data_IF_195163443897
#
_entry.id   IF_195163443897
#
_cell.length_a   1.000
_cell.length_b   1.000
_cell.length_c   1.000
_cell.angle_alpha   90.00
_cell.angle_beta   90.00
_cell.angle_gamma   90.00
#
_symmetry.space_group_name_H-M   'P 1'
#
loop_
_entity.id
_entity.type
_entity.pdbx_description
1 polymer ?
#
# COMPACT_ATOMS: atom_id res chain seq x y z
N UNK A 1 -6.75 1.73 33.84
CA UNK A 1 -7.03 0.17 33.96
C UNK A 1 -6.35 -0.63 33.58
N UNK A 2 -5.91 -1.71 34.23
CA UNK A 2 -4.65 -3.11 33.69
C UNK A 2 -5.14 -3.27 32.82
N UNK A 3 -6.18 -3.04 31.91
CA UNK A 3 -6.94 -3.75 30.95
C UNK A 3 -6.87 -3.31 29.68
N UNK A 4 -6.32 -1.81 29.56
CA UNK A 4 -6.54 -0.68 29.15
C UNK A 4 -5.35 -1.09 28.29
N UNK A 5 -4.64 -0.65 26.63
CA UNK A 5 -3.74 -0.85 25.79
C UNK A 5 -2.77 0.66 26.02
N UNK A 6 -1.60 0.46 25.94
CA UNK A 6 -0.57 1.36 25.43
C UNK A 6 -0.19 1.07 24.28
N UNK A 7 -0.66 1.96 23.02
CA UNK A 7 -0.21 1.39 22.07
C UNK A 7 0.66 2.81 21.02
N UNK A 8 2.02 1.99 20.12
CA UNK A 8 2.43 3.08 19.66
C UNK A 8 2.58 2.65 18.11
N UNK A 9 3.10 3.76 17.51
CA UNK A 9 2.95 3.43 15.85
C UNK A 9 4.14 4.11 15.29
N UNK A 10 4.25 4.20 14.20
CA UNK A 10 5.44 4.24 13.32
C UNK A 10 6.71 3.63 13.83
N UNK A 11 6.64 2.84 14.64
CA UNK A 11 8.08 1.93 14.52
C UNK A 11 8.54 1.55 13.28
N UNK A 12 10.03 1.44 12.98
CA UNK A 12 10.54 0.78 11.52
C UNK A 12 12.32 0.02 12.49
N UNK A 13 11.93 -1.39 12.77
CA UNK A 13 13.05 -1.72 12.64
C UNK A 13 14.50 -1.53 12.53
N UNK A 14 14.83 -0.60 11.38
CA UNK A 14 15.87 0.07 10.50
C UNK A 14 16.12 1.29 10.56
N UNK A 15 15.05 1.90 11.30
CA UNK A 15 15.57 3.23 11.53
C UNK A 15 16.25 3.12 12.73
N UNK A 16 15.95 2.40 13.52
CA UNK A 16 16.80 2.53 15.01
C UNK A 16 17.64 1.54 15.17
N UNK A 17 18.59 2.20 16.35
CA UNK A 17 19.75 0.87 16.49
C UNK A 17 19.26 -0.01 17.63
N UNK A 18 18.01 -0.34 17.87
CA UNK A 18 17.45 -1.33 18.74
C UNK A 18 16.53 -2.39 18.23
N UNK A 19 16.75 -3.40 18.99
CA UNK A 19 16.32 -4.51 18.32
C UNK A 19 14.94 -4.64 19.45
N UNK A 20 14.04 -3.88 19.53
CA UNK A 20 12.74 -3.98 20.20
C UNK A 20 12.40 -5.90 20.38
N UNK A 21 12.11 -6.23 21.51
CA UNK A 21 11.49 -7.32 22.31
C UNK A 21 10.69 -6.99 23.61
N UNK A 22 10.04 -7.94 23.72
CA UNK A 22 8.60 -8.21 24.66
C UNK A 22 9.33 -7.82 26.02
N UNK A 23 11.07 -8.02 26.58
CA UNK A 23 11.44 -7.49 27.68
C UNK A 23 11.69 -6.12 27.74
N UNK A 24 11.74 -5.73 26.90
CA UNK A 24 11.99 -4.21 26.98
C UNK A 24 10.52 -3.08 26.85
N UNK A 25 9.61 -3.98 26.60
CA UNK A 25 8.42 -3.65 26.99
C UNK A 25 8.04 -3.83 28.08
N UNK A 26 8.07 -4.91 28.48
CA UNK A 26 7.98 -5.52 30.45
C UNK A 26 8.35 -4.25 31.28
N UNK A 27 10.12 -3.96 31.08
CA UNK A 27 10.98 -3.12 31.46
C UNK A 27 10.20 -1.26 31.48
N UNK A 28 9.34 -1.12 30.77
CA UNK A 28 8.83 0.10 30.70
C UNK A 28 7.79 0.00 31.44
N UNK A 29 6.69 -1.04 30.39
CA UNK A 29 4.97 -1.26 30.77
C UNK A 29 5.04 -2.59 31.31
N UNK A 30 5.04 -2.93 32.80
CA UNK A 30 4.92 -4.43 33.27
C UNK A 30 3.85 -4.51 33.21
N UNK A 31 2.75 -3.79 33.56
CA UNK A 31 1.53 -3.96 34.34
C UNK A 31 -0.11 -3.83 33.18
N UNK A 32 0.27 -3.30 31.96
CA UNK A 32 -0.47 -3.06 30.91
C UNK A 32 -0.19 -4.18 29.65
N UNK A 33 -1.22 -3.81 28.98
CA UNK A 33 -1.35 -4.62 27.39
C UNK A 33 -0.35 -3.39 27.17
N UNK A 34 0.51 -3.31 25.83
CA UNK A 34 1.10 -2.71 25.17
C UNK A 34 1.44 -3.09 23.55
N UNK A 35 1.69 -2.44 22.37
CA UNK A 35 1.38 -2.70 21.10
C UNK A 35 2.47 -1.56 20.75
N UNK A 36 3.23 -2.44 19.93
CA UNK A 36 4.04 -1.27 19.01
C UNK A 36 4.15 -1.55 17.75
N UNK A 37 3.19 -1.30 17.16
CA UNK A 37 2.85 -1.46 15.68
C UNK A 37 4.14 -1.11 14.95
N UNK A 38 4.84 -1.32 13.90
CA UNK A 38 5.38 -1.31 13.21
C UNK A 38 4.57 -0.82 11.54
N UNK A 39 5.62 0.83 11.23
CA UNK A 39 4.62 1.70 9.92
C UNK A 39 4.41 1.01 9.05
N UNK A 40 4.64 -0.37 8.32
CA UNK A 40 4.47 -1.16 7.21
C UNK A 40 3.51 -1.92 7.16
N UNK A 41 2.83 -1.94 8.68
CA UNK A 41 1.00 -2.37 9.22
C UNK A 41 1.13 -4.20 9.07
N UNK A 42 2.23 -4.53 8.65
CA UNK A 42 2.16 -6.19 9.12
C UNK A 42 2.85 -6.83 10.15
N UNK A 43 3.72 -6.40 10.83
CA UNK A 43 4.49 -6.67 12.05
C UNK A 43 4.29 -5.99 13.28
N UNK A 44 4.26 -6.25 14.62
CA UNK A 44 3.87 -5.49 15.77
C UNK A 44 4.50 -6.54 17.19
N UNK A 45 4.87 -5.78 18.07
CA UNK A 45 5.81 -6.03 19.02
C UNK A 45 4.52 -6.17 20.10
N UNK A 46 4.97 -7.25 21.03
CA UNK A 46 3.95 -7.05 22.12
C UNK A 46 4.48 -7.91 23.67
N UNK A 47 4.25 -6.66 24.58
CA UNK A 47 4.86 -7.14 25.76
C UNK A 47 4.15 -8.44 26.32
N UNK A 48 5.02 -8.75 27.48
CA UNK A 48 3.93 -10.36 28.50
C UNK A 48 2.95 -9.78 28.64
N UNK A 49 2.48 -9.24 29.37
CA UNK A 49 1.15 -9.12 29.65
C UNK A 49 -0.02 -9.23 28.33
N UNK A 50 0.38 -8.46 27.40
CA UNK A 50 -0.62 -8.32 26.68
C UNK A 50 -0.64 -9.65 25.75
N UNK A 51 1.07 -10.93 25.48
CA UNK A 51 0.58 -11.85 25.65
C UNK A 51 -0.08 -13.27 26.61
N UNK A 52 0.27 -12.84 27.68
CA UNK A 52 -0.88 -12.88 28.35
C UNK A 52 -2.29 -13.29 28.89
N UNK A 53 -2.92 -12.10 28.50
CA UNK A 53 -4.22 -12.09 28.16
C UNK A 53 -4.66 -11.97 26.91
N UNK A 54 -3.95 -13.05 26.21
CA UNK A 54 -4.10 -13.14 24.48
C UNK A 54 -3.80 -14.77 24.93
N UNK A 55 -3.59 -15.36 26.08
CA UNK A 55 -3.37 -16.76 26.22
C UNK A 55 -2.11 -17.58 25.05
N UNK A 56 -1.19 -17.16 25.04
CA UNK A 56 -0.47 -17.04 23.33
C UNK A 56 1.12 -17.14 24.39
N UNK A 57 1.40 -18.77 24.54
CA UNK A 57 2.87 -19.25 25.07
C UNK A 57 3.78 -19.80 24.01
N UNK A 58 4.96 -20.07 24.71
CA UNK A 58 5.75 -20.22 23.83
C UNK A 58 5.37 -21.99 23.33
N UNK A 59 4.75 -22.68 23.39
CA UNK A 59 3.62 -23.84 22.47
C UNK A 59 2.45 -23.12 21.79
N UNK A 60 2.17 -22.23 21.93
CA UNK A 60 1.02 -21.81 20.78
C UNK A 60 1.51 -22.09 19.83
N UNK A 61 0.93 -22.87 18.64
CA UNK A 61 1.30 -22.59 17.27
C UNK A 61 0.81 -21.84 16.43
N UNK A 62 1.48 -21.34 15.76
CA UNK A 62 1.30 -19.91 14.51
C UNK A 62 0.26 -20.46 13.61
N UNK A 63 -0.62 -19.79 13.63
CA UNK A 63 -1.94 -19.63 13.06
C UNK A 63 -1.58 -19.56 11.80
N UNK A 64 -2.91 -19.87 10.43
CA UNK A 64 -2.46 -20.07 9.11
C UNK A 64 -2.14 -18.95 9.20
N UNK A 65 -1.71 -18.40 8.04
CA UNK A 65 -1.07 -16.40 7.42
C UNK A 65 -0.33 -15.95 8.76
N UNK A 66 -0.13 -16.34 9.40
CA UNK A 66 0.36 -15.72 10.53
C UNK A 66 1.59 -16.40 11.77
N UNK A 67 2.43 -15.93 12.58
CA UNK A 67 3.64 -15.91 13.29
C UNK A 67 3.82 -15.30 14.15
N UNK A 68 3.75 -16.43 15.44
CA UNK A 68 4.61 -15.84 16.56
C UNK A 68 6.20 -16.07 16.70
N UNK A 69 7.01 -14.78 16.40
CA UNK A 69 8.23 -15.08 16.42
C UNK A 69 8.95 -15.33 17.54
N UNK A 70 9.90 -16.52 17.62
CA UNK A 70 10.83 -17.12 19.01
C UNK A 70 12.45 -17.15 18.35
N UNK A 71 12.86 -16.93 19.77
CA UNK A 71 14.24 -16.99 19.82
C UNK A 71 15.15 -18.55 19.23
N UNK A 72 16.39 -18.36 19.53
CA UNK A 72 16.73 -19.86 19.49
C UNK A 72 16.58 -20.53 20.42
N UNK A 73 16.11 -20.26 21.76
CA UNK A 73 15.71 -21.00 22.74
C UNK A 73 14.11 -21.43 22.51
N UNK A 74 13.05 -21.15 21.58
CA UNK A 74 12.08 -21.48 21.41
C UNK A 74 10.92 -20.72 22.25
N UNK A 75 11.49 -19.45 23.36
CA UNK A 75 10.81 -18.63 23.59
C UNK A 75 10.41 -17.65 22.79
N UNK A 76 8.88 -16.64 22.98
CA UNK A 76 8.64 -15.69 22.49
C UNK A 76 9.05 -14.61 22.12
N UNK A 77 9.29 -13.81 21.09
CA UNK A 77 10.25 -12.47 21.59
C UNK A 77 9.73 -11.00 21.60
N UNK A 78 8.24 -11.52 21.55
CA UNK A 78 6.71 -10.23 21.59
C UNK A 78 6.56 -10.23 19.74
N UNK A 79 7.43 -10.66 18.95
CA UNK A 79 7.22 -10.21 17.71
C UNK A 79 6.38 -10.81 17.12
N UNK A 80 4.72 -10.04 16.44
CA UNK A 80 3.71 -11.31 15.70
C UNK A 80 3.67 -10.80 14.15
N UNK A 81 3.63 -11.19 13.51
CA UNK A 81 3.50 -10.90 12.12
C UNK A 81 2.38 -11.55 11.63
N UNK A 82 1.80 -11.02 10.71
CA UNK A 82 0.54 -11.18 9.58
C UNK A 82 -1.00 -11.04 10.15
N UNK A 83 -1.64 -12.17 10.10
CA UNK A 83 -2.74 -12.48 10.69
C UNK A 83 -2.62 -13.07 11.86
N UNK A 84 -1.58 -13.39 12.55
CA UNK A 84 -1.48 -14.04 13.94
C UNK A 84 -1.40 -12.37 15.09
N UNK A 85 -1.43 -10.81 14.42
CA UNK A 85 -1.92 -9.83 15.07
C UNK A 85 -3.68 -10.17 15.26
N UNK A 86 -4.15 -10.47 15.07
CA UNK A 86 -5.98 -10.47 15.02
C UNK A 86 -6.03 -11.32 16.30
N UNK A 87 -5.61 -12.13 16.86
CA UNK A 87 -5.88 -12.73 18.22
C UNK A 87 -5.84 -11.36 19.05
N UNK A 88 -4.99 -10.44 18.78
CA UNK A 88 -5.07 -9.07 20.57
C UNK A 88 -6.23 -8.39 19.94
N UNK A 89 -7.31 -8.54 18.65
CA UNK A 89 -8.12 -7.54 18.76
C UNK A 89 -9.47 -7.67 19.72
N UNK A 90 -9.52 -8.83 20.22
CA UNK A 90 -10.05 -9.47 21.20
C UNK A 90 -9.74 -9.00 22.65
N UNK A 91 -8.62 -8.76 23.02
CA UNK A 91 -8.02 -8.55 24.35
C UNK A 91 -7.61 -6.89 24.78
N UNK A 92 -8.11 -7.27 26.12
CA UNK A 92 -8.13 -5.68 26.87
C UNK A 92 -9.04 -4.77 26.10
N UNK A 93 -8.50 -3.21 26.75
CA UNK A 93 -9.76 -2.35 26.48
C UNK A 93 -9.41 -1.40 25.63
N UNK A 94 -9.58 -1.43 24.39
CA UNK A 94 -9.65 -0.11 23.52
C UNK A 94 -10.20 0.91 23.60
N UNK A 95 -9.96 2.24 22.99
CA UNK A 95 -10.20 3.34 23.80
C UNK A 95 -11.60 3.42 22.78
N UNK A 96 -12.57 3.77 23.10
CA UNK A 96 -13.65 4.09 22.15
C UNK A 96 -14.31 5.44 22.54
N UNK A 97 -14.84 5.66 21.23
CA UNK A 97 -15.19 7.29 20.76
C UNK A 97 -16.98 7.04 20.10
N UNK A 98 -17.72 8.22 20.63
CA UNK A 98 -19.21 8.09 19.59
C UNK A 98 -19.02 8.34 18.64
N UNK A 99 -20.31 7.29 18.35
CA UNK A 99 -19.96 7.85 16.68
C UNK A 99 -19.99 9.40 16.24
N UNK A 100 -20.69 10.07 16.96
CA UNK A 100 -20.34 11.43 16.35
C UNK A 100 -18.99 12.23 16.52
N UNK A 101 -18.76 11.61 17.38
CA UNK A 101 -16.77 11.84 17.58
C UNK A 101 -16.25 11.07 16.45
N UNK A 102 -16.11 9.35 16.62
CA UNK A 102 -15.41 9.42 15.09
C UNK A 102 -15.81 10.17 14.30
N UNK A 103 -16.90 10.39 13.71
CA UNK A 103 -17.25 11.13 12.31
C UNK A 103 -16.13 12.31 12.27
N UNK A 104 -16.88 13.29 13.25
CA UNK A 104 -15.61 14.79 13.84
C UNK A 104 -14.21 14.13 13.24
N UNK A 105 -13.95 13.74 13.89
CA UNK A 105 -12.21 13.13 13.74
C UNK A 105 -11.66 13.08 12.13
N UNK A 106 -12.78 11.92 12.00
CA UNK A 106 -12.98 11.50 10.23
C UNK A 106 -12.92 12.46 9.44
N UNK A 107 -13.45 13.52 9.69
CA UNK A 107 -13.27 14.45 8.76
C UNK A 107 -12.15 15.91 9.39
N UNK A 108 -11.97 15.93 10.28
CA UNK A 108 -10.85 16.37 10.88
C UNK A 108 -9.44 16.34 10.26
N UNK A 109 -9.36 14.63 10.25
CA UNK A 109 -8.08 14.18 9.51
C UNK A 109 -8.44 13.97 7.95
N UNK A 110 -9.12 13.30 7.78
CA UNK A 110 -9.40 14.13 5.83
C UNK A 110 -9.26 15.27 5.42
N UNK A 111 -9.55 16.25 6.25
CA UNK A 111 -9.15 17.46 5.92
C UNK A 111 -7.82 18.12 6.08
N UNK A 112 -7.04 17.35 6.84
CA UNK A 112 -5.56 17.92 7.37
C UNK A 112 -4.68 16.74 6.22
N UNK A 113 -4.78 15.61 5.74
CA UNK A 113 -4.40 14.74 5.67
C UNK A 113 -4.58 15.34 3.53
N UNK A 114 -6.15 15.65 3.02
CA UNK A 114 -6.25 16.26 1.94
C UNK A 114 -5.82 17.80 1.94
N UNK A 115 -5.18 18.53 2.55
CA UNK A 115 -4.00 19.92 2.60
C UNK A 115 -2.67 19.35 2.05
N UNK A 116 -2.34 18.36 3.10
CA UNK A 116 -1.22 17.81 2.55
C UNK A 116 -0.66 17.36 1.29
N UNK A 117 -1.48 16.51 0.77
CA UNK A 117 -1.63 15.70 -0.56
C UNK A 117 -1.57 17.11 -1.80
N UNK A 118 -3.12 18.22 -1.03
CA UNK A 118 -2.62 19.15 -2.15
C UNK A 118 -1.61 19.87 -2.04
N UNK A 119 -0.91 20.28 -1.36
CA UNK A 119 1.02 20.68 -1.25
C UNK A 119 1.87 20.02 -1.54
N UNK A 120 1.68 18.69 -1.53
CA UNK A 120 2.73 18.03 -2.54
C UNK A 120 2.64 17.46 -4.17
N UNK A 121 0.96 18.21 -4.44
CA UNK A 121 1.18 18.27 -6.31
C UNK A 121 -0.10 17.04 -6.26
N UNK A 122 -0.61 16.12 -5.54
CA UNK A 122 -1.70 15.22 -5.27
C UNK A 122 -2.58 15.92 -5.53
N UNK A 123 -2.96 15.85 -7.04
CA UNK A 123 -5.10 15.87 -7.48
C UNK A 123 -5.73 14.62 -7.42
N UNK A 124 -5.37 13.38 -7.31
CA UNK A 124 -6.29 12.56 -6.86
C UNK A 124 -5.27 11.73 -6.48
N UNK A 125 -5.99 10.46 -5.39
CA UNK A 125 -5.32 9.69 -4.68
C UNK A 125 -6.56 8.12 -4.84
N UNK A 126 -5.40 7.20 -5.15
CA UNK A 126 -5.96 5.63 -4.55
C UNK A 126 -6.16 5.05 -3.39
N UNK A 127 -7.34 4.92 -2.85
CA UNK A 127 -7.50 4.56 -1.37
C UNK A 127 -7.51 2.86 -1.46
N UNK A 128 -6.69 2.20 -1.55
CA UNK A 128 -6.68 0.52 -1.45
C UNK A 128 -6.27 0.30 -0.13
N UNK A 129 -7.96 -0.35 0.00
CA UNK A 129 -8.46 -0.73 1.43
C UNK A 129 -9.28 0.08 2.28
N UNK A 130 -10.28 1.11 1.62
CA UNK A 130 -11.28 1.91 2.75
C UNK A 130 -12.06 1.12 3.06
N UNK A 131 -11.91 1.44 4.59
CA UNK A 131 -13.08 0.76 5.97
C UNK A 131 -14.31 2.29 5.54
N UNK A 132 -15.32 0.89 6.35
CA UNK A 132 -16.44 2.54 6.26
C UNK A 132 -16.22 3.47 6.59
N UNK A 133 -15.96 4.24 7.96
CA UNK A 133 -15.03 5.44 8.53
C UNK A 133 -14.06 6.26 7.30
N UNK A 134 -13.49 5.45 7.22
CA UNK A 134 -12.50 6.31 5.76
C UNK A 134 -13.62 6.67 4.76
N UNK A 135 -14.88 6.10 4.30
CA UNK A 135 -15.95 6.48 3.02
C UNK A 135 -16.38 7.68 3.62
N UNK A 136 -16.66 7.36 4.94
CA UNK A 136 -18.10 8.18 5.60
C UNK A 136 -16.87 10.09 5.68
N UNK A 137 -15.79 9.57 5.68
CA UNK A 137 -14.61 10.91 6.38
C UNK A 137 -13.94 11.34 4.69
N UNK A 138 -14.54 10.48 3.65
CA UNK A 138 -14.15 11.08 2.12
C UNK A 138 -15.74 11.75 2.01
N UNK A 139 -17.11 11.24 2.22
CA UNK A 139 -18.08 12.29 1.86
C UNK A 139 -18.21 13.13 2.44
N UNK A 140 -17.68 13.04 3.75
CA UNK A 140 -18.01 14.30 4.78
C UNK A 140 -17.24 15.68 4.59
N UNK A 141 -16.12 15.43 4.27
CA UNK A 141 -15.16 16.44 3.46
C UNK A 141 -15.51 16.82 1.89
N UNK A 142 -15.56 16.37 1.11
CA UNK A 142 -16.46 16.40 -0.06
C UNK A 142 -17.70 17.12 0.63
N UNK A 143 -18.79 16.84 1.23
CA UNK A 143 -19.70 17.97 1.58
C UNK A 143 -19.27 19.39 2.03
N UNK A 144 -18.17 18.77 3.36
CA UNK A 144 -18.00 20.30 3.98
C UNK A 144 -17.02 21.11 3.22
N UNK A 145 -16.86 20.96 1.78
CA UNK A 145 -15.92 21.49 0.51
C UNK A 145 -14.46 21.36 1.10
N UNK A 146 -13.68 20.54 1.83
CA UNK A 146 -12.95 20.49 2.52
C UNK A 146 -11.89 19.50 1.82
N UNK A 147 -12.62 18.50 0.81
CA UNK A 147 -11.70 17.47 0.12
C UNK A 147 -11.07 18.62 -1.17
N UNK A 148 -9.96 18.51 -0.73
CA UNK A 148 -8.65 18.75 -1.89
C UNK A 148 -8.21 18.12 -3.30
N UNK A 149 -8.94 16.71 -2.97
CA UNK A 149 -8.14 16.00 -4.24
C UNK A 149 -9.09 15.08 -4.59
N UNK A 150 -9.73 14.43 -5.73
CA UNK A 150 -10.01 13.49 -5.89
C UNK A 150 -9.72 12.22 -5.44
N UNK A 151 -10.99 10.87 -5.28
CA UNK A 151 -10.68 9.84 -4.95
C UNK A 151 -11.11 8.55 -5.49
N UNK A 152 -10.34 7.45 -6.00
CA UNK A 152 -10.80 6.55 -6.26
C UNK A 152 -10.71 5.26 -5.20
N UNK A 153 -11.68 4.73 -4.18
CA UNK A 153 -11.51 3.53 -3.14
C UNK A 153 -11.27 2.35 -3.77
N UNK A 154 -10.75 1.09 -3.22
CA UNK A 154 -11.26 0.49 -2.83
C UNK A 154 -11.45 -0.34 -1.98
N UNK A 155 -12.66 -0.84 -1.69
CA UNK A 155 -13.27 -1.27 0.06
C UNK A 155 -12.55 -2.28 0.24
N UNK A 156 -12.50 -2.09 1.93
CA UNK A 156 -12.08 -3.31 2.19
C UNK A 156 -12.87 -4.87 1.59
N UNK A 157 -12.11 -5.59 1.94
CA UNK A 157 -12.51 -7.01 2.31
C UNK A 157 -14.39 -7.39 2.22
N UNK A 158 -14.71 -6.92 3.65
CA UNK A 158 -15.37 -7.36 4.73
C UNK A 158 -16.62 -6.49 4.24
N UNK A 159 -16.51 -5.34 3.48
CA UNK A 159 -17.19 -4.60 2.52
C UNK A 159 -18.35 -4.90 1.56
N UNK A 160 -17.53 -5.74 0.92
CA UNK A 160 -17.84 -6.69 -0.63
C UNK A 160 -19.05 -7.04 -0.17
N UNK A 161 -19.96 -7.66 0.66
CA UNK A 161 -21.27 -8.34 0.66
C UNK A 161 -22.30 -7.07 1.27
N UNK A 162 -22.27 -6.49 1.56
CA UNK A 162 -22.71 -5.18 2.54
C UNK A 162 -23.27 -3.95 0.71
N UNK A 163 -21.95 -3.95 0.00
CA UNK A 163 -22.31 -3.34 -1.01
C UNK A 163 -23.03 -4.27 -2.36
N UNK A 164 -22.58 -5.23 -2.55
CA UNK A 164 -23.23 -6.36 -3.50
C UNK A 164 -25.04 -6.22 -2.71
N UNK A 165 -25.39 -6.57 -1.78
CA UNK A 165 -26.36 -6.66 -1.39
C UNK A 165 -27.23 -5.38 -1.65
N UNK A 166 -26.45 -3.87 -1.72
CA UNK A 166 -26.72 -2.32 -1.69
C UNK A 166 -26.63 -2.15 -3.70
N UNK A 167 -26.35 -3.49 -4.19
CA UNK A 167 -26.62 -3.18 -5.62
C UNK A 167 -25.33 -1.88 -6.27
N UNK A 168 -24.72 -2.11 -5.54
CA UNK A 168 -23.49 -1.15 -5.50
C UNK A 168 -22.08 -1.80 -6.19
N UNK A 169 -21.41 -1.60 -7.02
CA UNK A 169 -20.12 -2.04 -7.62
C UNK A 169 -19.01 -0.67 -8.70
N UNK A 170 -18.13 -0.92 -8.86
CA UNK A 170 -17.29 -0.24 -9.51
C UNK A 170 -17.66 0.78 -10.45
N UNK A 171 -16.91 1.86 -10.20
CA UNK A 171 -17.88 3.52 -11.10
C UNK A 171 -18.74 4.03 -10.88
N UNK A 172 -19.61 3.74 -9.31
CA UNK A 172 -20.50 4.74 -9.10
C UNK A 172 -19.95 5.48 -8.14
N UNK A 173 -20.43 6.60 -8.04
CA UNK A 173 -20.09 8.26 -7.51
C UNK A 173 -19.65 9.37 -8.25
N UNK A 174 -18.86 9.91 -8.09
CA UNK A 174 -19.05 11.57 -8.57
C UNK A 174 -17.22 11.93 -9.54
N UNK A 175 -16.94 13.10 -9.66
CA UNK A 175 -15.67 13.20 -10.35
C UNK A 175 -14.63 13.65 -8.51
N UNK A 176 -15.34 13.59 -7.73
CA UNK A 176 -14.59 13.46 -6.46
C UNK A 176 -14.56 12.26 -5.40
N UNK A 177 -15.21 11.93 -5.64
CA UNK A 177 -15.39 10.09 -4.67
C UNK A 177 -16.20 9.21 -5.56
N UNK A 178 -15.51 8.37 -5.47
CA UNK A 178 -15.78 7.37 -6.75
C UNK A 178 -15.59 6.05 -6.11
N UNK A 179 -16.51 4.81 -6.37
CA UNK A 179 -16.33 3.16 -6.00
C UNK A 179 -15.00 3.03 -7.24
N UNK A 180 -13.83 2.47 -6.51
CA UNK A 180 -12.88 1.77 -7.40
C UNK A 180 -12.66 0.05 -7.31
N UNK A 181 -12.88 -0.09 -6.26
CA UNK A 181 -13.11 -2.06 -6.50
C UNK A 181 -12.86 -2.55 -5.23
N UNK A 182 -11.75 -3.69 -4.58
CA UNK A 182 -12.27 -4.45 -3.63
C UNK A 182 -11.00 -4.81 -3.17
N UNK A 183 -10.35 -4.70 -2.17
CA UNK A 183 -9.05 -5.28 -1.87
C UNK A 183 -8.94 -6.39 -0.83
N UNK A 184 -7.68 -6.96 -1.37
CA UNK A 184 -8.11 -8.33 -0.61
C UNK A 184 -6.10 -8.31 -0.63
N UNK A 185 -5.58 -9.28 0.81
CA UNK A 185 -4.23 -9.81 0.73
C UNK A 185 -3.51 -10.68 1.27
N UNK A 186 -3.10 -10.98 -0.36
CA UNK A 186 -2.41 -12.52 -0.04
C UNK A 186 -1.02 -13.13 -0.32
N UNK A 187 -0.03 -12.09 0.64
CA UNK A 187 1.14 -12.10 1.28
C UNK A 187 1.60 -10.80 2.36
N UNK A 188 2.29 -11.56 2.48
CA UNK A 188 3.05 -10.31 3.77
C UNK A 188 3.76 -8.94 2.86
N UNK A 189 4.64 -8.03 3.66
CA UNK A 189 5.31 -7.04 3.66
C UNK A 189 6.46 -7.36 2.40
N UNK A 190 7.33 -6.34 2.00
CA UNK A 190 8.67 -6.21 1.40
C UNK A 190 9.33 -5.74 2.15
N UNK A 191 8.68 -5.08 3.21
CA UNK A 191 9.62 -3.64 4.34
C UNK A 191 9.52 -4.17 5.61
N UNK A 192 8.81 -4.99 5.71
CA UNK A 192 8.78 -6.59 7.21
C UNK A 192 9.26 -7.44 6.75
N UNK A 193 9.87 -7.95 5.91
CA UNK A 193 10.65 -9.60 5.28
C UNK A 193 9.68 -10.54 5.49
N UNK A 194 8.22 -10.33 5.07
CA UNK A 194 6.90 -11.42 5.08
C UNK A 194 6.39 -11.61 3.87
N UNK A 195 6.77 -10.38 2.79
CA UNK A 195 6.61 -11.41 1.44
C UNK A 195 7.08 -12.43 0.84
N UNK A 196 6.00 -13.38 0.22
CA UNK A 196 6.21 -14.45 -0.27
C UNK A 196 6.79 -14.71 -1.31
N UNK A 197 8.02 -15.68 -1.18
CA UNK A 197 8.60 -15.81 -2.37
C UNK A 197 9.37 -17.41 -2.88
N UNK A 198 9.62 -17.59 -3.85
CA UNK A 198 10.24 -18.78 -4.36
C UNK A 198 11.53 -19.43 -4.06
N UNK A 199 12.33 -18.07 -3.42
CA UNK A 199 13.85 -18.33 -2.84
C UNK A 199 13.96 -17.81 -1.71
N UNK A 200 14.34 -18.48 -0.74
CA UNK A 200 14.26 -17.59 1.03
C UNK A 200 15.08 -16.36 0.72
N UNK A 201 14.93 -15.55 1.77
CA UNK A 201 15.90 -14.23 2.16
C UNK A 201 17.34 -14.85 2.50
N UNK A 202 18.24 -13.83 2.16
CA UNK A 202 19.38 -13.52 2.57
C UNK A 202 19.59 -13.67 4.04
N UNK A 203 20.49 -15.32 4.41
CA UNK A 203 20.95 -15.00 5.33
C UNK A 203 20.03 -16.28 6.26
N UNK A 204 18.47 -16.53 5.59
CA UNK A 204 17.68 -17.28 6.35
C UNK A 204 17.49 -18.02 5.42
N UNK A 205 17.62 -19.34 5.28
CA UNK A 205 17.31 -20.27 4.32
C UNK A 205 16.08 -21.24 4.45
N UNK A 206 15.65 -21.13 4.75
CA UNK A 206 13.90 -21.59 5.48
C UNK A 206 13.01 -20.39 5.75
N UNK A 207 13.16 -19.33 5.28
CA UNK A 207 12.55 -18.40 5.43
C UNK A 207 11.72 -18.13 4.29
N UNK A 208 10.56 -18.49 3.79
CA UNK A 208 10.49 -17.71 2.55
C UNK A 208 9.13 -16.68 2.18
N UNK A 209 9.23 -16.12 3.69
CA UNK A 209 7.53 -15.57 3.94
C UNK A 209 6.53 -16.17 4.05
N UNK A 210 5.40 -15.20 4.48
CA UNK A 210 4.11 -15.94 4.75
C UNK A 210 2.89 -15.20 3.51
N UNK A 211 2.37 -16.68 3.47
CA UNK A 211 1.22 -16.47 2.35
C UNK A 211 -0.01 -16.26 3.62
N UNK A 212 -0.99 -14.93 3.14
CA UNK A 212 -2.07 -14.86 4.17
C UNK A 212 -3.42 -15.04 3.38
N UNK A 213 -3.81 -15.38 2.09
CA UNK A 213 -4.62 -16.60 1.88
C UNK A 213 -4.31 -17.35 0.53
N UNK A 214 -5.37 -18.80 0.81
CA UNK A 214 -4.85 -19.86 0.42
C UNK A 214 -5.02 -20.04 -0.89
N UNK A 215 -4.89 -20.19 -1.98
CA UNK A 215 -4.87 -20.37 -3.31
C UNK A 215 -6.28 -20.45 -3.70
N UNK A 216 -7.23 -21.00 -3.09
CA UNK A 216 -8.74 -21.34 -2.85
C UNK A 216 -9.40 -20.39 -2.81
N UNK A 217 -9.22 -19.94 -1.09
CA UNK A 217 -9.51 -17.88 -1.10
C UNK A 217 -9.03 -17.49 -2.11
N UNK A 218 -8.23 -17.06 -2.51
CA UNK A 218 -8.22 -15.92 -3.61
C UNK A 218 -8.64 -16.57 -4.71
N UNK A 219 -9.11 -17.44 -5.22
CA UNK A 219 -10.10 -17.77 -6.27
C UNK A 219 -11.31 -17.29 -5.84
N UNK A 220 -11.63 -17.49 -5.25
CA UNK A 220 -13.19 -17.30 -4.56
C UNK A 220 -13.61 -16.01 -4.09
N UNK A 221 -12.55 -15.12 -3.79
CA UNK A 221 -12.82 -13.80 -3.93
C UNK A 221 -13.00 -13.26 -4.95
N UNK A 222 -11.74 -13.73 -6.25
CA UNK A 222 -12.03 -13.08 -7.29
C UNK A 222 -13.10 -13.37 -8.54
N UNK A 223 -13.39 -14.70 -7.94
CA UNK A 223 -14.48 -14.86 -9.10
C UNK A 223 -15.90 -14.15 -8.13
N UNK A 224 -16.00 -14.11 -6.85
CA UNK A 224 -17.21 -13.69 -6.27
C UNK A 224 -17.05 -11.87 -7.04
N UNK A 225 -16.08 -11.34 -6.41
CA UNK A 225 -15.88 -9.80 -6.79
C UNK A 225 -16.61 -9.49 -8.30
N UNK A 226 -15.32 -10.03 -9.31
CA UNK A 226 -15.65 -10.20 -10.70
C UNK A 226 -16.74 -10.44 -11.27
N UNK A 227 -17.72 -10.91 -11.21
CA UNK A 227 -18.81 -11.98 -11.14
C UNK A 227 -20.05 -10.55 -10.64
N UNK A 228 -19.46 -9.68 -9.63
CA UNK A 228 -20.59 -8.47 -9.34
C UNK A 228 -19.96 -7.29 -9.93
N UNK A 229 -19.06 -7.22 -10.91
CA UNK A 229 -18.66 -5.97 -11.43
C UNK A 229 -17.75 -5.38 -10.79
N UNK A 230 -17.47 -6.22 -9.70
CA UNK A 230 -15.91 -5.04 -9.06
C UNK A 230 -14.66 -5.06 -9.98
N UNK A 231 -13.72 -4.21 -9.64
CA UNK A 231 -12.61 -3.92 -10.37
C UNK A 231 -11.83 -5.13 -8.53
N UNK A 232 -10.99 -5.81 -9.11
CA UNK A 232 -10.14 -6.51 -7.53
C UNK A 232 -8.76 -5.45 -7.96
N UNK A 233 -8.68 -5.48 -6.17
CA UNK A 233 -7.03 -5.16 -5.95
C UNK A 233 -6.45 -6.55 -5.05
N UNK A 234 -5.40 -6.95 -5.39
CA UNK A 234 -4.66 -7.91 -4.07
C UNK A 234 -3.24 -7.77 -3.98
N UNK A 235 -2.92 -7.45 -2.70
CA UNK A 235 -1.77 -7.22 -2.54
C UNK A 235 -1.14 -8.21 -2.54
N UNK A 236 -0.11 -8.32 -3.32
CA UNK A 236 0.97 -9.49 -3.69
C UNK A 236 2.29 -9.17 -3.90
N UNK A 237 3.01 -9.24 -2.86
CA UNK A 237 5.03 -8.45 -3.06
C UNK A 237 5.42 -9.80 -3.88
N UNK A 238 5.38 -10.82 -2.97
CA UNK A 238 6.54 -11.97 -3.82
C UNK A 238 6.04 -12.75 -4.81
N UNK A 239 7.14 -13.34 -5.48
CA UNK A 239 6.74 -13.82 -6.93
C UNK A 239 5.96 -14.80 -6.85
N UNK A 240 5.75 -15.81 -5.85
CA UNK A 240 4.75 -16.96 -5.34
C UNK A 240 3.35 -15.99 -5.43
N UNK A 241 3.23 -15.24 -4.47
CA UNK A 241 1.89 -14.73 -4.53
C UNK A 241 1.24 -13.79 -5.54
N UNK A 242 2.13 -12.99 -6.37
CA UNK A 242 1.76 -12.70 -7.42
C UNK A 242 1.29 -13.94 -8.71
N UNK A 243 1.99 -15.13 -8.95
CA UNK A 243 1.60 -15.71 -9.56
C UNK A 243 0.21 -16.66 -9.05
N UNK A 244 -0.08 -17.10 -7.64
CA UNK A 244 -1.37 -17.37 -7.48
C UNK A 244 -2.41 -16.27 -7.46
N UNK A 245 -2.06 -14.92 -7.79
CA UNK A 245 -2.93 -14.08 -7.83
C UNK A 245 -3.34 -13.68 -9.79
N UNK A 246 -2.14 -14.03 -10.42
CA UNK A 246 -2.46 -14.40 -11.58
C UNK A 246 -3.20 -15.52 -12.40
N UNK A 247 -3.06 -16.48 -11.54
CA UNK A 247 -4.12 -17.59 -11.54
C UNK A 247 -5.39 -18.02 -11.49
N UNK A 248 -5.77 -16.68 -10.41
CA UNK A 248 -6.77 -16.60 -10.34
C UNK A 248 -7.96 -15.45 -11.42
N UNK A 249 -6.99 -14.63 -11.68
CA UNK A 249 -7.25 -13.33 -12.65
C UNK A 249 -7.65 -14.41 -13.98
N UNK A 250 -6.60 -14.93 -14.69
CA UNK A 250 -6.94 -15.97 -15.30
C UNK A 250 -8.04 -16.94 -15.65
N UNK A 251 -8.37 -17.23 -14.53
CA UNK A 251 -9.37 -18.38 -14.09
C UNK A 251 -10.63 -17.26 -14.48
N UNK A 252 -11.20 -16.35 -13.58
CA UNK A 252 -11.79 -15.34 -13.54
C UNK A 252 -12.17 -14.93 -15.42
N UNK A 253 -11.24 -14.59 -15.64
CA UNK A 253 -11.20 -14.52 -17.39
C UNK A 253 -11.65 -14.87 -18.52
N UNK A 254 -10.92 -16.32 -17.99
CA UNK A 254 -11.98 -17.53 -18.93
C UNK A 254 -13.04 -17.60 -18.62
N UNK A 255 -13.42 -17.62 -17.33
CA UNK A 255 -15.05 -18.34 -16.94
C UNK A 255 -16.09 -17.20 -17.67
N UNK A 256 -15.84 -15.76 -17.48
CA UNK A 256 -16.64 -14.73 -17.00
C UNK A 256 -16.21 -13.48 -18.29
N UNK A 257 -15.40 -13.80 -19.50
CA UNK A 257 -14.91 -12.67 -20.37
C UNK A 257 -15.13 -11.43 -20.14
N UNK A 258 -14.53 -10.39 -19.99
CA UNK A 258 -14.27 -8.74 -19.57
C UNK A 258 -13.32 -8.27 -20.21
N UNK A 259 -13.30 -7.81 -21.66
CA UNK A 259 -12.55 -6.84 -22.42
C UNK A 259 -11.40 -5.74 -21.68
N UNK A 260 -11.70 -5.49 -20.34
CA UNK A 260 -11.28 -4.46 -19.93
C UNK A 260 -11.51 -4.40 -18.42
N UNK A 261 -11.52 -5.81 -17.41
CA UNK A 261 -11.51 -5.10 -16.24
C UNK A 261 -10.54 -4.61 -15.49
N UNK A 262 -9.16 -4.36 -16.14
CA UNK A 262 -8.34 -3.76 -15.19
C UNK A 262 -7.97 -4.50 -13.85
N UNK A 263 -8.10 -5.64 -13.25
CA UNK A 263 -7.29 -5.89 -12.09
C UNK A 263 -6.50 -5.69 -11.71
N UNK A 264 -6.43 -5.30 -10.09
CA UNK A 264 -4.97 -4.75 -9.80
C UNK A 264 -3.96 -5.86 -8.97
N UNK A 265 -2.56 -5.81 -8.90
CA UNK A 265 -1.81 -6.47 -8.43
C UNK A 265 -1.22 -5.38 -7.48
N UNK A 266 -1.35 -5.10 -6.37
CA UNK A 266 -0.89 -4.02 -5.69
C UNK A 266 0.71 -4.68 -4.73
N UNK A 267 1.21 -3.38 -5.42
CA UNK A 267 2.51 -3.45 -4.76
C UNK A 267 3.23 -4.63 -6.07
N UNK A 268 3.13 -5.28 -6.01
CA UNK A 268 3.47 -6.36 -7.30
C UNK A 268 5.36 -6.27 -7.67
N UNK A 269 5.71 -6.67 -6.08
CA UNK A 269 7.49 -5.90 -6.20
C UNK A 269 8.08 -7.12 -6.60
N UNK A 270 8.09 -8.09 -6.55
CA UNK A 270 9.12 -8.68 -7.57
C UNK A 270 8.45 -9.97 -8.26
N UNK A 271 8.90 -9.54 -9.25
CA UNK A 271 8.19 -9.65 -11.11
C UNK A 271 9.67 -10.79 -11.39
N UNK A 272 9.08 -11.52 -12.06
CA UNK A 272 9.69 -12.35 -13.39
C UNK A 272 9.11 -11.95 -14.61
N UNK A 273 10.03 -12.55 -15.94
CA UNK A 273 9.89 -13.05 -16.76
C UNK A 273 8.46 -13.46 -17.53
N UNK A 274 8.39 -14.04 -16.80
CA UNK A 274 6.90 -15.36 -17.12
C UNK A 274 5.51 -14.70 -16.26
N UNK A 275 5.83 -13.72 -15.45
CA UNK A 275 4.44 -12.97 -14.35
C UNK A 275 4.73 -11.54 -15.09
N UNK A 276 5.36 -11.22 -15.75
CA UNK A 276 5.52 -10.05 -16.23
C UNK A 276 4.51 -10.10 -18.04
N UNK A 277 4.98 -11.28 -18.41
CA UNK A 277 3.78 -12.24 -19.86
C UNK A 277 2.54 -12.07 -19.17
N UNK A 278 1.94 -12.76 -17.96
CA UNK A 278 0.69 -12.94 -18.01
C UNK A 278 0.45 -11.66 -17.44
N UNK A 279 0.68 -10.77 -16.46
CA UNK A 279 0.02 -9.26 -16.37
C UNK A 279 -0.14 -8.92 -17.63
N UNK A 280 0.48 -8.90 -18.32
CA UNK A 280 0.18 -8.40 -20.11
C UNK A 280 -0.74 -8.81 -20.81
N UNK A 281 -0.66 -9.63 -20.53
CA UNK A 281 -1.80 -11.03 -21.24
C UNK A 281 -3.32 -11.00 -20.94
N UNK A 282 -3.31 -11.03 -19.47
CA UNK A 282 -4.29 -10.49 -18.69
C UNK A 282 -4.86 -8.92 -18.53
N UNK A 283 -4.18 -8.30 -19.36
CA UNK A 283 -4.40 -6.93 -18.86
C UNK A 283 -4.19 -5.90 -17.22
N UNK A 284 -3.93 -7.37 -16.55
CA UNK A 284 -3.51 -6.74 -14.78
C UNK A 284 -2.63 -5.31 -14.90
N UNK A 285 -2.61 -4.65 -14.05
CA UNK A 285 -2.46 -3.76 -13.36
C UNK A 285 -1.26 -3.68 -11.83
N UNK A 286 -0.29 -3.95 -12.12
CA UNK A 286 0.84 -4.02 -11.15
C UNK A 286 0.66 -2.28 -10.45
N UNK A 287 0.35 -2.00 -9.34
CA UNK A 287 0.90 -1.01 -8.94
C UNK A 287 2.10 -0.47 -7.92
N UNK A 288 3.06 -0.89 -8.55
CA UNK A 288 4.71 -0.80 -7.60
C UNK A 288 4.76 0.45 -6.64
N UNK A 289 5.36 -0.13 -5.55
CA UNK A 289 5.71 1.12 -5.00
C UNK A 289 6.73 1.63 -5.55
N UNK A 290 6.80 3.45 -5.70
CA UNK A 290 7.41 4.55 -6.29
C UNK A 290 8.18 5.06 -5.49
N UNK A 291 8.04 5.24 -4.19
CA UNK A 291 9.19 5.81 -3.16
C UNK A 291 10.35 4.83 -2.32
N UNK A 292 9.96 3.56 -2.22
CA UNK A 292 10.22 2.31 -0.91
C UNK A 292 11.97 2.05 -1.54
N UNK A 293 12.61 2.54 -3.13
CA UNK A 293 14.28 2.44 -3.54
C UNK A 293 14.61 3.54 -2.76
N UNK A 294 14.04 4.72 -2.67
CA UNK A 294 14.88 5.81 -1.80
C UNK A 294 14.58 5.69 -0.26
N UNK A 295 13.50 5.57 -0.25
CA UNK A 295 13.61 5.44 1.59
C UNK A 295 13.74 4.48 2.22
N UNK A 296 13.57 3.59 2.26
CA UNK A 296 14.42 1.89 2.82
C UNK A 296 15.18 1.43 2.09
N UNK A 297 15.88 1.87 1.62
CA UNK A 297 17.30 1.41 1.12
C UNK A 297 18.16 0.60 1.48
N UNK A 298 18.07 0.57 3.24
CA UNK A 298 18.75 0.04 3.75
C UNK A 298 18.36 -1.58 3.83
N UNK A 299 17.13 -1.75 3.61
CA UNK A 299 16.33 -3.33 3.75
C UNK A 299 16.50 -4.17 2.75
N UNK A 300 17.49 -3.37 1.21
CA UNK A 300 17.75 -4.42 0.48
C UNK A 300 19.00 -5.07 0.19
N UNK A 301 19.19 -4.94 1.01
CA UNK A 301 20.32 -5.84 1.13
C UNK A 301 19.65 -7.84 1.59
N UNK A 302 18.89 -7.49 2.39
CA UNK A 302 18.37 -8.96 2.43
C UNK A 302 17.68 -9.37 1.63
N UNK A 303 17.39 -9.11 0.19
CA UNK A 303 16.82 -9.52 -0.67
C UNK A 303 18.06 -10.10 -1.65
N UNK A 304 19.57 -9.58 -1.77
CA UNK A 304 20.50 -9.81 -2.96
C UNK A 304 20.48 -9.13 -4.17
N UNK A 305 21.23 -9.24 -5.35
CA UNK A 305 21.21 -8.37 -6.48
C UNK A 305 20.28 -9.03 -6.92
N UNK A 306 20.18 -10.35 -7.51
CA UNK A 306 19.33 -11.42 -8.41
C UNK A 306 18.11 -10.91 -8.12
N UNK A 307 17.27 -10.68 -6.75
CA UNK A 307 16.20 -10.45 -6.61
C UNK A 307 16.19 -8.72 -7.09
N UNK A 308 16.72 -7.94 -6.99
CA UNK A 308 16.55 -6.66 -6.98
C UNK A 308 16.59 -6.29 -8.18
N UNK A 309 17.02 -6.90 -9.46
CA UNK A 309 16.81 -6.86 -10.44
C UNK A 309 15.44 -6.63 -11.29
N UNK A 310 14.72 -7.22 -10.05
CA UNK A 310 13.12 -7.78 -10.81
C UNK A 310 12.42 -7.39 -9.26
N UNK A 311 12.99 -6.30 -8.79
CA UNK A 311 11.77 -5.83 -7.62
C UNK A 311 11.69 -4.30 -8.10
N UNK A 312 10.64 -3.55 -7.92
CA UNK A 312 9.78 -2.28 -8.26
C UNK A 312 10.64 -2.10 -9.70
N UNK A 313 9.90 -2.74 -10.49
CA UNK A 313 9.95 -3.36 -11.94
C UNK A 313 9.27 -2.83 -13.24
N UNK A 314 9.73 -0.81 -13.14
CA UNK A 314 8.94 0.26 -13.58
C UNK A 314 9.89 -0.15 -14.85
N UNK A 315 11.10 -0.09 -15.10
CA UNK A 315 11.83 -0.43 -16.50
C UNK A 315 10.89 -1.67 -17.23
N UNK A 316 11.38 -2.82 -16.53
CA UNK A 316 10.50 -4.22 -17.28
C UNK A 316 9.19 -3.63 -17.33
N UNK A 317 8.54 -3.06 -16.92
CA UNK A 317 6.73 -2.87 -17.21
C UNK A 317 6.73 -1.81 -18.28
N UNK A 318 7.07 -1.17 -18.68
CA UNK A 318 7.63 -0.36 -19.92
C UNK A 318 7.74 -0.94 -20.95
N UNK A 319 9.39 -1.75 -21.05
CA UNK A 319 9.58 -2.37 -21.89
C UNK A 319 8.46 -3.88 -22.48
N UNK A 320 7.27 -4.57 -21.68
CA UNK A 320 6.41 -4.86 -21.46
C UNK A 320 5.38 -4.33 -22.04
N UNK A 321 5.01 -3.07 -22.49
CA UNK A 321 4.06 -2.50 -22.58
C UNK A 321 3.22 -2.68 -21.62
N UNK A 322 3.21 -2.11 -20.66
CA UNK A 322 2.24 -2.80 -19.07
C UNK A 322 2.59 -1.24 -18.50
N UNK A 323 0.89 -0.83 -19.00
CA UNK A 323 0.50 0.47 -17.85
C UNK A 323 0.81 0.36 -16.54
N UNK A 324 1.78 0.46 -15.49
CA UNK A 324 2.20 0.29 -14.14
C UNK A 324 1.79 1.98 -13.50
N UNK A 325 1.00 2.47 -12.39
CA UNK A 325 0.60 4.13 -11.84
C UNK A 325 1.60 3.37 -10.58
N UNK A 326 2.61 4.18 -10.27
CA UNK A 326 2.89 3.89 -8.92
C UNK A 326 2.42 3.76 -7.76
N UNK A 327 2.55 3.75 -5.83
CA UNK A 327 2.17 3.35 -5.20
C UNK A 327 3.12 3.87 -4.07
N UNK A 328 2.29 5.15 -2.94
CA UNK A 328 3.24 5.40 -2.01
C UNK A 328 3.16 4.32 -0.98
N UNK A 329 2.00 3.99 -0.69
CA UNK A 329 1.62 3.02 0.18
C UNK A 329 1.87 4.23 1.39
N UNK A 330 1.08 4.87 1.56
CA UNK A 330 1.68 6.01 3.02
C UNK A 330 0.41 5.13 4.41
N UNK A 331 0.79 4.91 5.10
CA UNK A 331 2.18 5.35 5.82
C UNK A 331 3.28 4.95 5.59
N UNK A 332 3.13 3.80 4.81
CA UNK A 332 4.74 2.72 4.91
C UNK A 332 5.66 3.77 4.44
N UNK A 333 5.42 3.85 3.21
CA UNK A 333 6.00 5.10 2.32
C UNK A 333 5.54 6.79 2.36
N UNK A 334 6.35 7.40 1.85
CA UNK A 334 6.13 8.73 1.97
C UNK A 334 5.43 9.21 0.55
N UNK A 335 4.07 9.55 0.81
CA UNK A 335 3.58 9.67 -0.38
C UNK A 335 4.06 11.25 -1.35
N UNK A 336 4.81 11.60 -1.37
CA UNK A 336 5.75 13.18 -2.42
C UNK A 336 6.08 13.04 -3.58
N UNK A 337 5.15 13.06 -4.46
CA UNK A 337 5.26 12.06 -6.47
C UNK A 337 6.89 12.84 -6.41
N UNK A 338 7.18 14.11 -6.35
CA UNK A 338 8.40 14.19 -6.69
C UNK A 338 9.59 13.49 -5.65
N UNK A 339 9.83 13.08 -4.76
CA UNK A 339 10.27 12.23 -4.47
C UNK A 339 10.38 10.58 -4.97
N UNK A 340 9.13 10.21 -5.47
CA UNK A 340 8.75 9.27 -5.81
C UNK A 340 9.70 9.18 -7.75
N UNK A 341 9.22 9.98 -7.88
CA UNK A 341 9.93 10.22 -9.42
C UNK A 341 11.80 10.24 -9.29
N UNK A 342 12.15 11.15 -8.15
CA UNK A 342 13.75 11.01 -7.89
C UNK A 342 14.28 9.47 -7.84
N UNK A 343 13.02 8.68 -7.36
CA UNK A 343 13.17 7.49 -6.69
C UNK A 343 13.66 5.97 -7.67
N UNK A 344 12.63 6.38 -8.62
CA UNK A 344 12.17 5.78 -10.25
C UNK A 344 13.72 5.87 -11.13
N UNK A 345 14.11 7.30 -11.22
CA UNK A 345 14.59 7.68 -12.03
C UNK A 345 16.45 7.59 -11.54
N UNK A 346 16.13 7.70 -10.54
CA UNK A 346 17.49 7.47 -9.83
C UNK A 346 18.10 6.28 -9.03
N UNK A 347 17.26 5.12 -8.86
CA UNK A 347 17.29 4.33 -8.49
C UNK A 347 18.03 4.07 -6.96
N UNK A 348 18.27 5.33 -6.46
CA UNK A 348 18.95 5.54 -5.40
C UNK A 348 18.63 5.61 -3.87
N UNK A 349 18.98 5.08 -3.08
CA UNK A 349 18.56 5.33 -1.30
C UNK A 349 18.97 6.69 -0.79
N UNK A 350 18.67 7.11 0.02
CA UNK A 350 18.75 8.62 0.79
C UNK A 350 20.17 8.45 1.65
N UNK A 351 21.19 7.95 0.79
CA UNK A 351 22.13 7.60 1.63
C UNK A 351 23.47 7.29 0.01
N UNK A 352 22.46 7.57 -1.05
CA UNK A 352 22.80 7.91 -2.17
C UNK A 352 23.47 6.40 -2.68
N UNK A 353 22.85 5.38 -2.28
CA UNK A 353 23.59 3.55 -2.69
C UNK A 353 22.55 3.72 -3.64
N UNK A 354 22.81 2.93 -4.61
CA UNK A 354 22.07 2.25 -6.09
C UNK A 354 21.57 0.79 -5.99
N UNK A 355 20.56 0.71 -6.08
CA UNK A 355 19.15 -0.71 -6.12
C UNK A 355 18.61 -0.80 -7.19
N UNK A 356 19.01 -2.00 -7.72
CA UNK A 356 18.43 -2.82 -8.83
C UNK A 356 18.21 -1.54 -10.14
N UNK A 357 19.98 -0.85 -10.67
CA UNK A 357 20.22 0.07 -11.48
C UNK A 357 19.11 -0.33 -13.06
N UNK A 358 19.02 -1.60 -13.48
CA UNK A 358 18.49 -1.71 -14.64
C UNK A 358 17.27 -1.37 -14.72
N UNK A 359 16.16 -1.29 -13.69
CA UNK A 359 15.15 -0.82 -13.54
C UNK A 359 14.92 0.70 -13.54
N UNK A 360 15.97 1.61 -14.01
CA UNK A 360 15.77 3.22 -14.06
C UNK A 360 14.86 3.40 -15.13
N UNK A 361 14.25 4.47 -14.85
CA UNK A 361 13.45 4.89 -16.21
C UNK A 361 13.54 6.72 -16.49
N UNK A 362 13.03 7.11 -17.71
CA UNK A 362 13.21 8.72 -17.55
C UNK A 362 11.86 9.29 -16.94
N UNK A 363 12.40 10.44 -17.12
CA UNK A 363 11.90 11.84 -16.45
C UNK A 363 10.77 11.34 -16.61
N UNK A 364 10.25 11.74 -18.25
CA UNK A 364 9.23 11.22 -18.87
C UNK A 364 8.14 9.95 -18.60
N UNK A 365 8.90 8.98 -18.62
CA UNK A 365 8.23 8.17 -17.83
C UNK A 365 7.58 7.97 -16.44
N UNK A 366 8.54 8.70 -15.68
CA UNK A 366 8.54 8.68 -14.40
C UNK A 366 7.06 9.84 -14.24
N UNK A 367 6.79 10.76 -14.86
CA UNK A 367 5.68 11.31 -14.70
C UNK A 367 4.59 10.77 -15.43
N UNK A 368 4.58 9.60 -16.69
CA UNK A 368 3.23 9.28 -16.88
C UNK A 368 3.07 8.28 -15.62
N UNK A 369 4.05 7.62 -15.42
CA UNK A 369 3.76 6.88 -13.85
C UNK A 369 2.90 7.67 -13.10
N UNK A 370 2.92 8.73 -12.46
CA UNK A 370 2.60 9.84 -11.80
C UNK A 370 1.33 10.52 -12.51
N UNK A 371 0.98 10.51 -13.68
CA UNK A 371 -0.13 11.30 -13.89
C UNK A 371 -1.12 9.86 -14.88
N UNK A 372 -0.91 9.57 -16.19
CA UNK A 372 -2.00 9.25 -17.13
C UNK A 372 -1.86 7.54 -16.66
N UNK A 373 -1.11 7.06 -16.28
CA UNK A 373 -1.12 5.67 -15.65
C UNK A 373 -1.91 5.42 -14.32
N UNK A 374 -1.63 6.26 -13.88
CA UNK A 374 -2.77 6.59 -12.72
C UNK A 374 -4.16 6.63 -12.95
N UNK A 375 -4.40 7.66 -13.20
CA UNK A 375 -6.00 7.66 -14.23
C UNK A 375 -6.19 6.26 -15.12
N UNK A 376 -5.39 5.68 -15.67
CA UNK A 376 -5.99 4.46 -16.58
C UNK A 376 -6.08 3.50 -15.76
N UNK A 377 -5.78 3.58 -14.39
CA UNK A 377 -5.62 2.26 -13.68
C UNK A 377 -7.37 2.82 -13.19
N UNK A 378 -7.76 3.55 -12.85
CA UNK A 378 -9.64 4.32 -12.73
C UNK A 378 -10.42 4.14 -13.31
N UNK A 379 -10.19 4.09 -15.02
CA UNK A 379 -10.69 4.11 -16.17
C UNK A 379 -11.51 5.69 -16.18
N UNK A 380 -10.11 6.16 -16.23
CA UNK A 380 -10.35 8.19 -16.39
C UNK A 380 -9.34 9.00 -16.90
N UNK A 381 -8.64 8.39 -17.86
CA UNK A 381 -7.57 8.54 -18.88
C UNK A 381 -8.40 9.45 -20.06
N UNK A 382 -9.04 9.13 -20.20
CA UNK A 382 -10.25 9.76 -20.89
C UNK A 382 -10.41 11.26 -20.13
N UNK A 383 -10.64 11.41 -19.13
CA UNK A 383 -11.32 12.48 -18.60
C UNK A 383 -9.85 13.23 -17.66
N UNK A 384 -8.91 12.87 -16.95
CA UNK A 384 -7.69 13.36 -16.55
C UNK A 384 -6.47 12.45 -17.01
N UNK A 385 -5.46 12.82 -16.01
CA UNK A 385 -4.02 12.39 -16.67
C UNK A 385 -3.03 13.18 -17.05
N UNK A 386 -3.73 13.98 -18.16
CA UNK A 386 -2.93 14.57 -19.21
C UNK A 386 -3.57 16.26 -19.75
N UNK A 387 -2.26 17.38 -19.70
CA UNK A 387 -3.02 18.43 -20.31
C UNK A 387 -3.74 18.51 -21.63
N UNK A 388 -4.84 18.25 -21.63
CA UNK A 388 -5.29 18.16 -23.08
C UNK A 388 -7.15 18.89 -23.08
N UNK A 389 -6.95 19.28 -24.25
CA UNK A 389 -8.17 19.92 -24.26
C UNK A 389 -9.71 19.03 -24.19
N UNK A 390 -10.59 19.05 -23.41
CA UNK A 390 -11.41 18.34 -23.03
C UNK A 390 -11.26 17.36 -21.60
N UNK A 391 -10.44 17.36 -21.34
CA UNK A 391 -9.90 16.81 -19.77
C UNK A 391 -10.44 17.90 -18.84
N UNK A 392 -10.47 17.11 -17.10
CA UNK A 392 -10.81 18.22 -15.97
C UNK A 392 -9.18 19.05 -15.86
N UNK A 393 -9.57 20.02 -15.61
CA UNK A 393 -8.33 20.80 -15.20
C UNK A 393 -8.02 20.94 -14.04
N UNK A 394 -7.31 19.14 -14.09
CA UNK A 394 -6.45 18.82 -12.83
C UNK A 394 -4.60 18.88 -13.39
N UNK A 395 -4.19 19.76 -12.37
CA UNK A 395 -2.76 20.21 -12.88
C UNK A 395 -1.52 20.71 -11.87
N UNK A 396 -0.63 20.86 -11.60
CA UNK A 396 0.69 20.98 -10.82
C UNK A 396 1.75 21.98 -11.39
N UNK A 397 1.68 22.95 -11.21
CA UNK A 397 2.37 24.19 -11.34
C UNK A 397 3.97 24.03 -10.64
N UNK A 398 4.78 23.59 -10.81
CA UNK A 398 5.99 23.42 -9.99
C UNK A 398 7.27 24.51 -10.33
N UNK A 399 8.09 24.62 -9.05
CA UNK A 399 9.24 26.08 -9.15
C UNK A 399 9.82 25.96 -10.94
N UNK A 400 10.40 24.22 -10.91
CA UNK A 400 11.23 24.19 -11.92
C UNK A 400 10.97 23.22 -12.94
N UNK A 401 11.73 22.59 -14.16
CA UNK A 401 11.41 21.87 -14.84
C UNK A 401 12.09 19.98 -14.20
N UNK A 402 11.39 19.34 -13.86
CA UNK A 402 12.03 17.58 -13.07
C UNK A 402 13.43 17.41 -14.36
N UNK A 403 13.35 17.65 -15.51
CA UNK A 403 14.05 17.57 -16.43
C UNK A 403 15.71 17.84 -16.32
N UNK A 404 15.20 19.66 -15.90
CA UNK A 404 16.35 20.12 -15.63
C UNK A 404 16.94 19.81 -14.60
N UNK A 405 18.67 20.21 -14.35
CA UNK A 405 19.62 19.95 -13.64
C UNK A 405 19.87 18.57 -13.27
N UNK A 406 20.48 18.24 -11.28
CA UNK A 406 20.39 17.25 -11.03
C UNK A 406 19.43 16.05 -10.57
N UNK A 407 19.27 15.64 -11.65
CA UNK A 407 18.39 13.83 -10.74
C UNK A 407 18.01 13.70 -9.49
N UNK A 408 19.07 13.85 -8.74
CA UNK A 408 19.14 13.80 -7.13
C UNK A 408 18.61 14.68 -6.70
N UNK A 409 17.84 15.87 -7.35
CA UNK A 409 17.33 16.81 -6.73
C UNK A 409 15.95 17.13 -6.85
N UNK A 410 15.55 16.37 -7.75
CA UNK A 410 13.68 15.77 -8.04
C UNK A 410 12.99 16.14 -7.05
N UNK A 411 13.22 15.78 -5.72
CA UNK A 411 12.45 15.79 -4.62
C UNK A 411 12.48 17.02 -4.14
N UNK A 412 13.28 17.89 -4.44
CA UNK A 412 13.93 19.28 -3.59
C UNK A 412 13.05 20.45 -4.61
N UNK A 413 12.25 19.89 -5.79
CA UNK A 413 11.54 21.08 -6.48
C UNK A 413 10.18 21.40 -5.53
N UNK A 414 9.77 22.60 -5.70
CA UNK A 414 8.80 23.32 -4.92
C UNK A 414 7.38 23.12 -5.78
N UNK A 415 6.33 22.78 -5.11
CA UNK A 415 5.13 22.89 -5.85
C UNK A 415 4.55 23.72 -5.26
N UNK A 416 4.63 25.00 -6.73
CA UNK A 416 4.20 26.48 -6.21
C UNK A 416 2.22 26.21 -6.69
N UNK A 417 1.79 25.81 -6.89
CA UNK A 417 0.51 25.44 -7.28
C UNK A 417 -0.29 24.10 -7.44
N UNK A 418 -1.21 23.96 -7.05
CA UNK A 418 -2.17 22.22 -7.11
C UNK A 418 -3.67 23.05 -7.30
N UNK A 419 -3.95 22.56 -8.41
CA UNK A 419 -5.31 22.52 -9.33
C UNK A 419 -6.12 21.67 -9.16
N UNK A 420 -7.55 21.54 -8.97
CA UNK A 420 -8.32 20.31 -9.20
C UNK A 420 -9.32 20.88 -9.40
N UNK A 421 -9.85 20.75 -11.06
CA UNK A 421 -11.53 20.86 -11.77
C UNK A 421 -11.38 22.32 -11.50
N UNK A 422 -10.18 23.06 -11.95
CA UNK A 422 -9.54 24.36 -12.53
C UNK A 422 -10.09 24.66 -11.05
N UNK A 423 -9.69 24.86 -9.75
CA UNK A 423 -9.77 25.58 -8.58
C UNK A 423 -8.56 24.81 -7.78
N UNK A 424 -7.89 26.13 -7.69
CA UNK A 424 -6.86 25.98 -6.69
C UNK A 424 -6.93 25.11 -5.38
N UNK A 425 -6.20 24.65 -5.08
CA UNK A 425 -6.59 23.55 -3.66
C UNK A 425 -5.40 23.81 -3.64
N UNK A 426 -3.92 24.43 -3.28
CA UNK A 426 -2.99 24.89 -3.19
C UNK A 426 -2.25 25.72 -3.84
N UNK A 427 -1.77 26.93 -2.61
CA UNK A 427 -0.68 27.33 -3.33
C UNK A 427 0.32 27.73 -2.35
N UNK A 428 1.65 28.01 -2.63
CA UNK A 428 2.98 28.13 -2.11
C UNK A 428 2.72 29.82 -1.55
N UNK A 429 2.92 29.91 -0.31
CA UNK A 429 3.32 31.18 -0.01
C UNK A 429 4.84 31.73 -0.49
N UNK A 430 4.10 33.20 -0.83
CA UNK A 430 5.31 33.81 -1.80
C UNK A 430 6.67 34.09 -1.00
#
# INVERSE_FOLDING_TARGET
SPEQWVTAFMFDDTKFDVVLNRRQLDEVVPDRPVAVHHRGGHTSWYNSKALEMAHIDRNTPDPQGGQFLRDDKGELTGRVAELARNVFDKVGKQETFSEDEQRRRGLEGMSHMSRLFAASGLTTVHDAQASRDQILAYQDAYHAGELRHRVYYLIAAELLEPYKAAGLYTGLGNEWVRIGGVKFVADGSCSERTMLMSTPYVGRPNDYGIQTMTEQEIVDAVENAHRHSFQVGIHANGDVAIDLVLKAYERALEKWPHPDRRHRIEHCTLVNDNLLRRIKATGSIPTPFWTYVYYHGEKWTEYGDDKLRWMFAHRSFFDYGIKAPGASDYQPGPFEPLMAIQSMVTRRDYKGREWGPNQKITVDEALKVATIHGAYASYEEASKGSITAGKLADFVVLERDPHEGDPNRIKDIKVLRTVVGGRTTYAAEG
#
